data_IF_096755960477
#
_entry.id   IF_096755960477
#
_cell.length_a   1.000
_cell.length_b   1.000
_cell.length_c   1.000
_cell.angle_alpha   90.00
_cell.angle_beta   90.00
_cell.angle_gamma   90.00
#
_symmetry.space_group_name_H-M   'P 1'
#
loop_
_entity.id
_entity.type
_entity.pdbx_description
1 polymer ?
#
# COMPACT_ATOMS: atom_id res chain seq x y z
N UNK A 1 2.15 -38.17 -53.04
CA UNK A 1 3.05 -37.76 -52.69
C UNK A 1 2.47 -36.67 -51.14
N UNK A 2 2.05 -37.22 -49.93
CA UNK A 2 1.68 -35.87 -49.34
C UNK A 2 3.02 -35.94 -48.32
N UNK A 3 3.26 -34.56 -48.46
CA UNK A 3 4.20 -33.98 -47.33
C UNK A 3 3.00 -33.23 -46.23
N UNK A 4 3.00 -33.59 -45.07
CA UNK A 4 2.40 -32.98 -43.83
C UNK A 4 3.08 -31.93 -43.44
N UNK A 5 2.23 -31.00 -43.75
CA UNK A 5 2.26 -29.26 -43.58
C UNK A 5 2.45 -29.06 -41.51
N UNK A 6 3.67 -29.03 -41.30
CA UNK A 6 4.24 -28.51 -39.74
C UNK A 6 3.27 -27.19 -39.53
N UNK A 7 3.63 -27.15 -38.67
CA UNK A 7 3.03 -25.76 -37.48
C UNK A 7 1.56 -25.10 -36.88
N UNK A 8 1.04 -25.70 -36.14
CA UNK A 8 0.46 -23.98 -35.33
C UNK A 8 0.56 -24.62 -34.18
N UNK A 9 1.84 -24.51 -33.23
CA UNK A 9 2.01 -24.10 -31.42
C UNK A 9 1.18 -23.23 -31.57
N UNK A 10 0.06 -23.00 -31.26
CA UNK A 10 -0.81 -21.62 -30.50
C UNK A 10 0.00 -22.14 -29.22
N UNK A 11 0.70 -21.00 -28.46
CA UNK A 11 1.14 -20.84 -27.40
C UNK A 11 0.78 -19.97 -26.64
N UNK A 12 -0.13 -19.35 -26.54
CA UNK A 12 -0.82 -18.68 -25.32
C UNK A 12 -1.46 -19.61 -24.60
N UNK A 13 -1.25 -19.25 -22.91
CA UNK A 13 -1.78 -18.02 -22.15
C UNK A 13 0.00 -17.85 -21.08
N UNK A 14 1.00 -18.80 -21.54
CA UNK A 14 1.67 -18.97 -20.45
C UNK A 14 2.56 -17.75 -20.39
N UNK A 15 3.13 -16.96 -22.01
CA UNK A 15 3.75 -15.88 -21.85
C UNK A 15 3.22 -14.48 -21.20
N UNK A 16 2.51 -14.43 -21.00
CA UNK A 16 1.11 -13.36 -20.52
C UNK A 16 1.57 -13.20 -18.88
N UNK A 17 1.58 -14.41 -18.08
CA UNK A 17 1.83 -14.63 -16.69
C UNK A 17 2.66 -14.38 -16.22
N UNK A 18 4.52 -14.82 -17.33
CA UNK A 18 5.48 -15.23 -16.62
C UNK A 18 5.89 -13.37 -17.04
N UNK A 19 5.45 -13.01 -17.73
CA UNK A 19 5.34 -11.06 -18.00
C UNK A 19 4.73 -10.49 -16.82
N UNK A 20 3.46 -10.64 -16.19
CA UNK A 20 3.05 -10.33 -15.44
C UNK A 20 4.01 -10.39 -13.57
N UNK A 21 4.41 -11.89 -14.02
CA UNK A 21 5.28 -12.57 -11.99
C UNK A 21 6.71 -11.93 -12.95
N UNK A 22 7.52 -11.43 -13.44
CA UNK A 22 8.38 -10.86 -13.85
C UNK A 22 8.28 -9.00 -13.70
N UNK A 23 7.49 -8.68 -13.87
CA UNK A 23 6.92 -7.12 -13.45
C UNK A 23 7.16 -6.93 -12.42
N UNK A 24 6.04 -8.44 -11.67
CA UNK A 24 5.66 -8.05 -9.88
C UNK A 24 7.28 -8.34 -9.36
N UNK A 25 8.25 -8.96 -9.52
CA UNK A 25 9.22 -9.35 -9.34
C UNK A 25 10.28 -8.09 -9.53
N UNK A 26 10.16 -7.67 -10.04
CA UNK A 26 10.90 -6.31 -10.56
C UNK A 26 10.74 -5.36 -9.63
N UNK A 27 9.36 -4.81 -9.59
CA UNK A 27 8.89 -3.67 -8.72
C UNK A 27 8.73 -4.43 -6.88
N UNK A 28 8.93 -5.43 -6.61
CA UNK A 28 9.40 -6.00 -5.52
C UNK A 28 10.87 -5.33 -5.28
N UNK A 29 11.47 -5.85 -6.04
CA UNK A 29 13.26 -5.09 -6.25
C UNK A 29 13.36 -3.33 -5.74
N UNK A 30 12.23 -2.59 -6.46
CA UNK A 30 12.33 -1.54 -6.00
C UNK A 30 11.91 -1.11 -5.28
N UNK A 31 10.79 -1.27 -4.37
CA UNK A 31 10.22 -1.13 -3.25
C UNK A 31 11.37 -1.88 -2.16
N UNK A 32 11.75 -2.95 -2.05
CA UNK A 32 13.05 -2.83 -1.16
C UNK A 32 14.17 -2.00 -0.90
N UNK A 33 14.86 -1.54 -2.66
CA UNK A 33 15.54 -0.58 -2.13
C UNK A 33 15.00 0.97 -1.57
N UNK A 34 13.27 1.03 -2.04
CA UNK A 34 12.93 2.02 -1.81
C UNK A 34 12.66 2.47 -0.23
N UNK A 35 12.48 1.28 0.79
CA UNK A 35 12.25 1.21 1.83
C UNK A 35 13.87 1.52 2.55
N UNK A 36 14.88 1.11 2.24
CA UNK A 36 16.20 1.22 2.24
C UNK A 36 16.67 2.53 2.60
N UNK A 37 16.07 3.00 1.09
CA UNK A 37 16.72 4.69 0.97
C UNK A 37 16.16 5.57 2.08
N UNK A 38 14.47 5.30 2.31
CA UNK A 38 13.81 6.05 3.33
C UNK A 38 14.68 5.84 4.89
N UNK A 39 15.00 4.49 4.97
CA UNK A 39 15.30 3.86 6.47
C UNK A 39 16.69 4.43 6.64
N UNK A 40 17.50 4.65 5.54
CA UNK A 40 19.40 4.98 5.51
C UNK A 40 19.44 6.71 5.50
N UNK A 41 18.61 6.79 4.94
CA UNK A 41 18.74 8.27 4.79
C UNK A 41 19.23 9.22 5.71
N UNK A 42 20.13 10.76 5.10
CA UNK A 42 20.60 11.50 6.19
C UNK A 42 19.74 12.67 6.02
N UNK A 43 18.90 13.24 7.65
CA UNK A 43 18.17 14.28 7.25
C UNK A 43 19.22 15.26 8.14
N UNK A 44 19.48 16.58 7.44
CA UNK A 44 20.38 17.47 7.25
C UNK A 44 19.12 18.35 8.03
N UNK A 45 19.54 18.44 9.59
CA UNK A 45 18.43 19.55 9.72
C UNK A 45 18.48 20.77 9.86
N UNK A 46 19.64 21.29 9.54
CA UNK A 46 20.12 23.03 9.32
C UNK A 46 20.05 23.25 7.61
N UNK A 47 19.57 22.17 6.42
CA UNK A 47 18.75 22.88 5.86
C UNK A 47 17.56 22.42 5.54
N UNK A 48 17.02 21.58 6.38
CA UNK A 48 15.61 20.65 6.07
C UNK A 48 15.68 19.86 4.85
N UNK A 49 17.18 19.15 4.43
CA UNK A 49 17.13 18.38 3.60
C UNK A 49 17.07 16.57 4.01
N UNK A 50 16.43 15.76 3.20
CA UNK A 50 16.90 14.61 3.28
C UNK A 50 17.45 14.05 2.33
N UNK A 51 18.53 13.43 2.51
CA UNK A 51 19.92 13.03 1.84
C UNK A 51 19.96 11.62 1.65
N UNK A 52 20.32 10.81 0.34
CA UNK A 52 20.54 9.99 0.48
C UNK A 52 21.89 9.43 0.80
N UNK A 53 22.12 8.38 1.50
CA UNK A 53 23.67 8.03 2.30
C UNK A 53 23.87 7.15 1.54
N UNK A 54 23.83 6.71 0.59
CA UNK A 54 23.47 5.16 -0.82
C UNK A 54 23.86 5.59 -1.87
N UNK A 55 23.92 4.70 -2.90
CA UNK A 55 23.78 4.76 -4.53
C UNK A 55 22.79 3.75 -4.45
N UNK A 56 22.14 3.88 -4.83
CA UNK A 56 20.81 3.02 -5.87
C UNK A 56 20.25 2.99 -6.77
N UNK A 57 20.92 2.04 -8.09
CA UNK A 57 21.06 2.27 -9.49
C UNK A 57 19.52 2.41 -9.76
N UNK A 58 19.10 0.79 -9.79
CA UNK A 58 17.31 0.98 -9.67
C UNK A 58 16.50 1.87 -9.48
N UNK A 59 16.80 2.77 -8.76
CA UNK A 59 16.31 3.98 -8.04
C UNK A 59 16.40 5.23 -9.16
N UNK A 60 17.49 4.96 -9.43
CA UNK A 60 18.37 6.44 -10.39
C UNK A 60 18.90 7.56 -9.50
N UNK A 61 19.12 6.99 -8.03
CA UNK A 61 19.44 7.69 -6.54
C UNK A 61 21.20 7.66 -6.87
N UNK A 62 22.31 8.81 -6.77
CA UNK A 62 23.17 8.86 -6.01
C UNK A 62 23.58 8.98 -5.13
N UNK A 63 24.36 8.56 -4.21
CA UNK A 63 24.95 8.72 -3.18
C UNK A 63 25.02 10.41 -2.76
N UNK A 64 24.63 11.12 -2.09
CA UNK A 64 24.37 12.61 -1.83
C UNK A 64 23.03 13.65 -2.30
N UNK A 65 22.43 12.89 -2.96
CA UNK A 65 21.36 13.12 -3.68
C UNK A 65 20.17 13.69 -2.75
N UNK A 66 19.66 14.49 -2.94
CA UNK A 66 18.21 15.14 -1.97
C UNK A 66 16.84 14.44 -2.42
N UNK A 67 16.54 13.65 -1.69
CA UNK A 67 15.49 13.21 -1.47
C UNK A 67 13.84 13.59 -1.08
N UNK A 68 13.97 14.75 -0.42
CA UNK A 68 13.00 15.41 0.19
C UNK A 68 13.87 16.58 0.30
N UNK A 69 12.76 17.76 0.45
CA UNK A 69 13.34 18.99 1.18
C UNK A 69 12.08 19.86 1.28
N UNK A 70 12.48 20.77 2.64
CA UNK A 70 11.13 21.77 2.92
C UNK A 70 11.11 22.78 1.41
N UNK A 71 11.68 23.59 1.18
CA UNK A 71 11.88 24.46 0.23
C UNK A 71 11.75 24.02 -1.24
N UNK A 72 10.96 24.22 -2.37
CA UNK A 72 10.65 24.33 -3.33
C UNK A 72 11.50 23.07 -4.11
N UNK A 73 11.70 22.27 -3.51
CA UNK A 73 11.89 20.91 -4.09
C UNK A 73 10.59 19.59 -4.36
N UNK A 74 10.53 19.60 -5.65
CA UNK A 74 9.67 17.87 -5.89
C UNK A 74 10.31 16.59 -5.44
N UNK A 75 9.69 16.53 -4.45
CA UNK A 75 10.19 14.66 -3.25
C UNK A 75 10.56 14.16 -4.28
N UNK A 76 10.83 13.37 -4.23
CA UNK A 76 11.19 11.79 -5.09
C UNK A 76 9.86 11.19 -4.91
N UNK A 77 9.49 10.62 -5.86
CA UNK A 77 8.04 9.97 -6.68
C UNK A 77 8.07 8.63 -7.01
N UNK A 78 7.90 7.41 -6.19
CA UNK A 78 7.71 6.41 -6.22
C UNK A 78 7.20 5.76 -7.55
N UNK A 79 6.11 6.76 -8.20
CA UNK A 79 5.16 6.64 -9.06
C UNK A 79 5.98 6.65 -10.24
N UNK A 80 6.52 7.67 -10.36
CA UNK A 80 7.35 8.42 -11.45
C UNK A 80 8.58 7.60 -11.60
N UNK A 81 9.54 7.18 -10.42
CA UNK A 81 10.40 5.88 -10.89
C UNK A 81 9.78 4.52 -11.62
N UNK A 82 8.45 3.81 -11.21
CA UNK A 82 7.80 2.98 -11.98
C UNK A 82 7.55 3.43 -13.31
N UNK A 83 7.09 4.43 -13.80
CA UNK A 83 6.64 4.71 -15.29
C UNK A 83 8.33 4.91 -15.88
N UNK A 84 9.11 5.28 -15.11
CA UNK A 84 10.72 5.55 -16.19
C UNK A 84 10.80 3.79 -16.28
N UNK A 85 10.71 2.90 -15.33
CA UNK A 85 10.96 1.26 -15.90
C UNK A 85 9.82 0.43 -16.53
N UNK A 86 9.01 1.26 -16.79
CA UNK A 86 7.73 1.29 -18.37
C UNK A 86 7.01 -0.06 -17.48
N UNK A 87 6.49 0.22 -15.97
CA UNK A 87 5.84 -1.12 -15.26
C UNK A 87 4.24 -0.91 -15.81
N UNK A 88 3.51 -1.83 -16.38
CA UNK A 88 2.57 -1.54 -16.62
C UNK A 88 1.53 -1.17 -15.54
N UNK A 89 0.78 -0.30 -15.90
CA UNK A 89 -0.76 0.17 -14.82
C UNK A 89 0.13 0.69 -13.25
N UNK A 90 1.08 1.43 -13.50
CA UNK A 90 1.70 1.91 -12.09
C UNK A 90 1.05 2.16 -11.04
N UNK A 91 -0.33 2.78 -11.28
CA UNK A 91 -1.29 2.79 -10.05
C UNK A 91 -1.56 1.75 -9.33
N UNK A 92 -1.44 0.53 -9.84
CA UNK A 92 -1.97 -0.45 -9.09
C UNK A 92 -1.19 -1.09 -7.73
N UNK A 93 0.07 -0.42 -8.19
CA UNK A 93 1.43 -1.36 -6.88
C UNK A 93 1.40 0.34 -5.66
N UNK A 94 0.32 1.46 -5.56
CA UNK A 94 0.53 2.85 -5.10
C UNK A 94 -0.47 2.30 -4.41
N UNK A 95 -0.96 2.80 -2.89
CA UNK A 95 -1.86 2.65 -2.09
C UNK A 95 -2.76 4.15 -2.75
N UNK A 96 -3.80 3.93 -2.57
CA UNK A 96 -4.93 4.61 -2.70
C UNK A 96 -4.52 5.57 -1.54
N UNK A 97 -4.99 7.27 -2.14
CA UNK A 97 -4.60 8.50 -1.21
C UNK A 97 -5.49 7.67 0.02
N UNK A 98 -5.45 8.00 1.42
CA UNK A 98 -5.69 7.73 2.66
C UNK A 98 -7.56 8.51 2.91
N UNK A 99 -7.33 9.63 1.62
CA UNK A 99 -8.71 10.64 2.16
C UNK A 99 -9.78 9.72 1.49
N UNK A 100 -9.62 9.11 0.17
CA UNK A 100 -10.62 8.19 -0.33
C UNK A 100 -10.85 7.16 0.25
N UNK A 101 -9.92 6.53 0.94
CA UNK A 101 -10.07 5.12 1.57
C UNK A 101 -10.39 3.66 1.04
N UNK A 102 -10.26 3.13 1.80
CA UNK A 102 -9.63 1.24 0.92
C UNK A 102 -11.06 1.04 0.46
N UNK A 103 -11.04 -0.18 -0.10
CA UNK A 103 -12.80 -1.50 -0.30
C UNK A 103 -13.65 -1.22 0.95
N UNK A 104 -12.96 -1.30 1.93
CA UNK A 104 -14.02 -1.32 3.32
C UNK A 104 -14.99 0.16 3.37
N UNK A 105 -14.49 1.12 3.11
CA UNK A 105 -14.65 2.20 3.05
C UNK A 105 -16.09 2.55 2.05
N UNK A 106 -15.49 2.24 0.55
CA UNK A 106 -16.09 2.06 -0.56
C UNK A 106 -17.36 1.50 -0.32
N UNK A 107 -17.29 -0.07 0.10
CA UNK A 107 -18.43 -1.06 0.34
C UNK A 107 -19.33 -0.36 1.23
N UNK A 108 -19.18 0.47 2.26
CA UNK A 108 -19.64 1.31 3.45
C UNK A 108 -20.30 2.25 3.12
N UNK A 109 -19.61 3.09 2.07
CA UNK A 109 -20.17 4.47 1.70
C UNK A 109 -21.10 4.08 0.48
N UNK A 110 -20.62 3.21 -0.87
CA UNK A 110 -21.49 2.62 -1.73
C UNK A 110 -22.34 2.05 -2.07
N UNK A 111 -22.19 0.70 -1.32
CA UNK A 111 -23.24 -0.42 -1.66
C UNK A 111 -23.73 -0.77 -0.86
N UNK A 112 -23.30 -0.73 0.83
CA UNK A 112 -24.11 -0.81 1.49
C UNK A 112 -25.82 0.12 1.90
N UNK A 113 -25.88 1.46 1.76
CA UNK A 113 -26.82 1.68 2.10
C UNK A 113 -27.65 1.52 0.89
N UNK A 114 -27.56 0.96 -0.54
CA UNK A 114 -28.20 0.94 -0.89
C UNK A 114 -28.96 -0.52 -0.77
N UNK A 115 -28.81 -1.54 0.03
CA UNK A 115 -29.08 -2.46 0.85
C UNK A 115 -30.04 -2.28 1.95
N UNK A 116 -29.42 -1.03 2.97
CA UNK A 116 -30.74 -0.84 3.97
C UNK A 116 -31.69 0.23 4.06
N UNK A 117 -32.43 0.83 2.98
CA UNK A 117 -33.47 1.20 2.91
C UNK A 117 -34.98 0.23 3.15
N UNK A 118 -34.41 -1.14 2.99
CA UNK A 118 -35.30 -1.79 3.86
C UNK A 118 -35.74 -2.37 5.37
N UNK A 119 -34.20 -2.08 5.75
CA UNK A 119 -34.50 -2.24 7.19
C UNK A 119 -34.95 -0.89 8.12
N UNK A 120 -36.44 -0.71 8.37
CA UNK A 120 -36.69 -0.33 9.08
C UNK A 120 -36.40 0.50 10.34
N UNK A 121 -36.56 1.49 10.80
CA UNK A 121 -36.39 2.15 11.93
C UNK A 121 -37.09 1.10 12.90
N UNK A 122 -36.15 0.53 13.57
CA UNK A 122 -36.06 -0.31 14.77
C UNK A 122 -35.88 0.72 15.86
N UNK A 123 -37.33 1.39 16.64
CA UNK A 123 -37.29 2.10 17.48
C UNK A 123 -36.35 2.23 18.75
N UNK A 124 -34.87 2.58 19.13
CA UNK A 124 -34.04 2.30 20.22
C UNK A 124 -34.97 1.73 21.21
N UNK A 125 -35.17 0.65 21.76
CA UNK A 125 -35.50 0.15 22.58
C UNK A 125 -34.33 -0.42 23.10
N UNK A 126 -34.13 0.48 24.18
CA UNK A 126 -32.58 0.12 25.58
C UNK A 126 -32.95 -1.22 26.09
N UNK A 127 -31.56 -2.30 25.57
CA UNK A 127 -31.76 -3.31 26.20
C UNK A 127 -31.29 -2.96 27.96
N UNK A 128 -32.17 -3.53 28.71
CA UNK A 128 -32.07 -3.84 29.93
C UNK A 128 -30.89 -3.97 30.52
N UNK A 129 -29.96 -4.33 30.38
CA UNK A 129 -28.55 -4.37 30.98
C UNK A 129 -28.51 -5.56 31.54
N UNK A 130 -28.27 -6.80 31.67
CA UNK A 130 -28.56 -7.91 32.44
C UNK A 130 -27.13 -7.68 32.83
N UNK A 131 -26.98 -8.15 34.30
CA UNK A 131 -25.45 -7.58 34.99
C UNK A 131 -24.37 -8.26 34.17
N UNK A 132 -23.41 -6.97 33.98
CA UNK A 132 -22.30 -7.36 33.84
C UNK A 132 -21.51 -8.48 34.79
N UNK A 133 -21.17 -9.20 34.42
CA UNK A 133 -20.34 -10.41 35.33
C UNK A 133 -19.77 -9.80 36.74
N UNK A 134 -19.60 -9.54 37.66
CA UNK A 134 -19.00 -9.22 38.75
C UNK A 134 -17.69 -9.26 38.60
N UNK A 135 -16.75 -8.86 38.38
CA UNK A 135 -15.19 -8.99 38.80
C UNK A 135 -15.00 -9.51 39.81
N UNK A 136 -15.00 -10.97 39.89
CA UNK A 136 -14.13 -11.68 40.96
C UNK A 136 -13.20 -11.06 41.89
N UNK A 137 -13.04 -11.09 43.10
CA UNK A 137 -12.46 -10.81 44.10
C UNK A 137 -11.76 -9.12 44.18
N UNK A 138 -12.53 -8.69 45.49
CA UNK A 138 -11.88 -7.94 45.73
C UNK A 138 -10.40 -7.58 46.35
N UNK A 139 -9.54 -7.01 46.49
CA UNK A 139 -8.43 -6.94 46.67
C UNK A 139 -7.72 -5.16 45.98
N UNK A 140 -8.42 -4.43 45.70
CA UNK A 140 -7.54 -3.35 44.90
C UNK A 140 -7.54 -1.82 46.20
N UNK A 141 -5.93 -2.04 46.46
CA UNK A 141 -5.49 -0.18 46.72
C UNK A 141 -5.73 -0.34 48.27
N UNK A 142 -4.86 -1.07 49.05
CA UNK A 142 -3.58 -0.17 49.49
C UNK A 142 -4.17 1.41 49.59
N UNK A 143 -4.46 1.80 50.83
CA UNK A 143 -4.35 3.38 50.95
C UNK A 143 -4.97 3.26 53.15
N UNK A 144 -4.55 2.85 53.59
CA UNK A 144 -4.86 3.58 54.84
C UNK A 144 -4.58 4.70 55.11
N UNK A 145 -5.59 5.40 55.35
CA UNK A 145 -5.39 7.01 56.62
C UNK A 145 -5.46 6.38 57.71
#
# INVERSE_FOLDING_TARGET
MQVSSDQAKDSGPQTADERVEAQKKMVEELRVQWKQLWSDRLNDKVRAEDISSSTYDSLRVERGTIIHASRDYKPLNFKEILEEHKVENPQNFIAPNVNVGGWTKFVKTEIAPQNSQKRRQREYVAAKKVCQQPKKGGRGWLHKA
#
